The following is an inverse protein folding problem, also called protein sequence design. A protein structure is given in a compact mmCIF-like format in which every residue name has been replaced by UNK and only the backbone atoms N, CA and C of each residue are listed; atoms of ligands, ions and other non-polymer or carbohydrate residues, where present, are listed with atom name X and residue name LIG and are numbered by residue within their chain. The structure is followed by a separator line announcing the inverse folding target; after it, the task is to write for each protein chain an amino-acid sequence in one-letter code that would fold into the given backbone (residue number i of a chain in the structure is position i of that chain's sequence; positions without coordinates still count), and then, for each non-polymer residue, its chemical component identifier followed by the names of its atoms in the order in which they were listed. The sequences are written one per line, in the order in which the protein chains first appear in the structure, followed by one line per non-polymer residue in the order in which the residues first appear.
data_IF_355495715579
#
_entry.id   IF_355495715579
#
_cell.length_a   1.000
_cell.length_b   1.000
_cell.length_c   1.000
_cell.angle_alpha   90.00
_cell.angle_beta   90.00
_cell.angle_gamma   90.00
#
_symmetry.space_group_name_H-M   'P 1'
#
loop_
_entity.id
_entity.type
_entity.pdbx_description
1 polymer ?
#
# COMPACT_ATOMS: atom_id res chain seq x y z
N UNK A 1 -16.13 4.61 -12.82
CA UNK A 1 -15.69 3.65 -14.23
C UNK A 1 -14.44 4.02 -15.14
N UNK A 2 -14.94 4.81 -15.36
CA UNK A 2 -14.09 5.92 -16.48
C UNK A 2 -12.88 5.88 -16.56
N UNK A 3 -12.32 6.75 -15.18
CA UNK A 3 -11.12 6.69 -14.74
C UNK A 3 -10.11 5.43 -14.88
N UNK A 4 -10.93 3.85 -14.06
CA UNK A 4 -10.07 2.71 -14.25
C UNK A 4 -10.15 2.26 -16.05
N UNK A 5 -10.80 2.38 -16.60
CA UNK A 5 -10.73 2.19 -18.51
C UNK A 5 -9.44 2.84 -18.65
N UNK A 6 -9.30 4.24 -18.11
CA UNK A 6 -7.95 4.80 -18.50
C UNK A 6 -6.61 4.82 -18.23
N UNK A 7 -7.16 4.11 -16.83
CA UNK A 7 -5.56 3.95 -16.04
C UNK A 7 -5.57 2.31 -16.19
N UNK A 8 -6.13 1.96 -16.45
CA UNK A 8 -5.80 0.04 -16.80
C UNK A 8 -5.11 0.11 -17.79
N UNK A 9 -4.88 0.51 -19.10
CA UNK A 9 -4.05 -0.12 -20.36
C UNK A 9 -2.99 0.79 -19.82
N UNK A 10 -3.00 2.20 -19.57
CA UNK A 10 -1.69 3.02 -19.21
C UNK A 10 -0.78 2.34 -17.88
N UNK A 11 -1.27 1.88 -17.17
CA UNK A 11 -0.25 1.06 -16.52
C UNK A 11 0.44 -0.01 -17.28
N UNK A 12 -0.29 -0.83 -17.64
CA UNK A 12 0.16 -1.94 -18.67
C UNK A 12 1.25 -1.30 -19.27
N UNK A 13 0.81 -0.79 -19.75
CA UNK A 13 2.24 0.00 -21.12
C UNK A 13 3.43 0.62 -19.86
N UNK A 14 3.20 1.54 -19.03
CA UNK A 14 4.49 1.34 -17.94
C UNK A 14 5.14 0.38 -17.89
N UNK A 15 4.31 -0.71 -17.36
CA UNK A 15 4.64 -2.00 -16.61
C UNK A 15 5.56 -2.68 -17.36
N UNK A 16 5.41 -2.63 -18.38
CA UNK A 16 6.00 -3.33 -19.96
C UNK A 16 7.01 -2.18 -20.55
N UNK A 17 7.17 -1.01 -20.08
CA UNK A 17 8.36 -0.61 -20.66
C UNK A 17 9.31 -0.80 -19.38
N UNK A 18 8.82 -0.52 -18.12
CA UNK A 18 9.69 -0.45 -17.18
C UNK A 18 10.95 -1.83 -17.36
N UNK A 19 9.65 -3.03 -17.14
CA UNK A 19 10.37 -4.22 -17.46
C UNK A 19 11.43 -4.43 -18.52
N UNK A 20 10.95 -3.91 -19.58
CA UNK A 20 11.77 -4.22 -20.72
C UNK A 20 13.16 -3.53 -20.66
N UNK A 21 13.05 -2.04 -20.38
CA UNK A 21 14.60 -1.60 -19.60
C UNK A 21 15.54 -2.00 -18.61
N UNK A 22 14.35 -2.86 -17.65
CA UNK A 22 15.30 -3.40 -16.53
C UNK A 22 16.01 -4.56 -17.39
N UNK A 23 15.45 -5.14 -18.02
CA UNK A 23 15.68 -6.29 -19.17
C UNK A 23 16.86 -6.26 -19.50
N UNK A 24 17.14 -4.67 -20.35
CA UNK A 24 18.27 -4.11 -21.07
C UNK A 24 19.85 -4.34 -20.44
N UNK A 25 19.52 -4.09 -18.94
CA UNK A 25 20.64 -3.97 -18.09
C UNK A 25 21.30 -5.35 -18.19
N UNK A 26 22.53 -5.11 -18.16
CA UNK A 26 23.50 -6.25 -17.91
C UNK A 26 23.69 -7.30 -16.75
N UNK A 27 22.94 -6.38 -15.50
CA UNK A 27 22.86 -7.07 -14.19
C UNK A 27 21.81 -8.00 -13.98
N UNK A 28 21.55 -8.48 -12.99
CA UNK A 28 20.43 -9.31 -12.41
C UNK A 28 19.63 -8.04 -12.08
N UNK A 29 18.23 -8.23 -11.99
CA UNK A 29 16.92 -7.24 -11.83
C UNK A 29 16.96 -7.06 -9.90
N UNK A 30 17.00 -5.94 -9.25
CA UNK A 30 17.18 -5.80 -7.70
C UNK A 30 16.30 -5.79 -7.06
N UNK A 31 16.21 -6.27 -5.69
CA UNK A 31 14.94 -6.83 -5.02
C UNK A 31 13.86 -5.53 -4.73
N UNK A 32 14.14 -4.22 -4.96
CA UNK A 32 13.28 -3.15 -5.58
C UNK A 32 12.35 -2.95 -6.66
N UNK A 33 13.01 -3.48 -7.48
CA UNK A 33 12.90 -3.65 -8.88
C UNK A 33 11.84 -4.68 -9.43
N UNK A 34 11.80 -5.92 -8.48
CA UNK A 34 10.58 -6.69 -8.43
C UNK A 34 9.27 -6.39 -7.74
N UNK A 35 9.54 -5.86 -6.29
CA UNK A 35 8.66 -5.38 -5.40
C UNK A 35 7.72 -3.97 -6.20
N UNK A 36 8.41 -3.27 -6.95
CA UNK A 36 7.89 -2.34 -7.99
C UNK A 36 7.39 -2.94 -8.97
N UNK A 37 7.41 -4.25 -9.22
CA UNK A 37 6.78 -4.59 -10.79
C UNK A 37 5.63 -5.30 -9.93
N UNK A 38 5.70 -6.21 -8.54
CA UNK A 38 4.40 -6.25 -7.65
C UNK A 38 3.47 -5.43 -7.10
N UNK A 39 3.98 -4.39 -7.11
CA UNK A 39 3.13 -3.03 -6.36
C UNK A 39 2.51 -3.10 -7.84
N UNK A 40 2.94 -2.48 -9.46
CA UNK A 40 2.40 -2.33 -10.83
C UNK A 40 1.22 -3.17 -10.99
N UNK A 41 1.64 -4.28 -10.44
CA UNK A 41 0.30 -5.72 -10.89
C UNK A 41 -0.81 -5.40 -10.34
N UNK A 42 -0.62 -5.28 -8.78
CA UNK A 42 -1.61 -5.32 -8.23
C UNK A 42 -2.79 -3.94 -8.30
N UNK A 43 -1.68 -3.22 -8.50
CA UNK A 43 -2.77 -1.79 -8.92
C UNK A 43 -2.99 -1.61 -10.07
N UNK A 44 -2.84 -2.51 -11.30
CA UNK A 44 -3.20 -3.37 -12.37
C UNK A 44 -4.78 -3.81 -12.49
N UNK A 45 -4.52 -4.75 -11.43
CA UNK A 45 -5.73 -5.83 -10.91
C UNK A 45 -6.88 -4.81 -10.29
N UNK A 46 -5.96 -3.77 -9.69
CA UNK A 46 -7.15 -2.43 -8.88
C UNK A 46 -8.06 -1.89 -9.73
N UNK A 47 -7.56 -1.70 -10.77
CA UNK A 47 -7.69 -1.21 -12.27
C UNK A 47 -8.76 -1.74 -13.12
N UNK A 48 -8.52 -3.36 -13.17
CA UNK A 48 -9.36 -3.66 -13.94
C UNK A 48 -10.79 -3.34 -14.10
N UNK A 49 -11.00 -2.99 -14.91
CA UNK A 49 -12.60 -2.39 -15.30
C UNK A 49 -13.78 -3.37 -15.01
N UNK A 50 -13.90 -4.27 -13.79
CA UNK A 50 -14.43 -5.61 -13.94
C UNK A 50 -15.89 -5.12 -13.98
N UNK A 51 -16.16 -3.82 -13.01
CA UNK A 51 -17.55 -3.51 -13.23
C UNK A 51 -18.16 -3.30 -14.17
N UNK A 52 -17.98 -3.13 -15.48
CA UNK A 52 -18.28 -3.19 -16.90
C UNK A 52 -19.23 -4.52 -17.24
N UNK A 53 -18.75 -5.85 -16.35
CA UNK A 53 -19.51 -6.54 -16.65
C UNK A 53 -20.58 -6.88 -16.08
N UNK A 54 -20.69 -6.23 -15.15
CA UNK A 54 -21.88 -6.11 -14.21
C UNK A 54 -23.23 -5.68 -14.98
N UNK A 55 -23.09 -4.86 -16.02
CA UNK A 55 -23.95 -3.95 -17.02
C UNK A 55 -24.51 -5.48 -17.89
N UNK A 56 -23.76 -6.64 -17.74
CA UNK A 56 -24.68 -7.98 -18.80
C UNK A 56 -24.57 -8.95 -17.87
N UNK A 57 -23.97 -9.27 -16.66
CA UNK A 57 -24.29 -10.04 -15.94
C UNK A 57 -24.34 -9.78 -14.28
N UNK A 58 -25.29 -10.41 -13.21
CA UNK A 58 -25.76 -9.99 -12.44
C UNK A 58 -24.15 -11.13 -11.46
N UNK A 59 -23.78 -9.89 -11.30
CA UNK A 59 -22.43 -10.62 -10.01
C UNK A 59 -22.35 -9.98 -8.61
N UNK A 60 -23.32 -10.87 -7.52
CA UNK A 60 -23.23 -10.62 -6.46
C UNK A 60 -21.74 -10.36 -5.58
N UNK A 61 -20.88 -11.02 -6.00
CA UNK A 61 -19.59 -10.98 -5.32
C UNK A 61 -18.74 -9.97 -5.69
N UNK A 62 -19.52 -8.91 -6.54
CA UNK A 62 -18.54 -7.74 -7.05
C UNK A 62 -17.98 -7.11 -5.72
N UNK A 63 -18.54 -6.71 -4.49
CA UNK A 63 -17.72 -6.03 -3.50
C UNK A 63 -17.06 -6.43 -2.68
N UNK A 64 -17.16 -7.82 -2.52
CA UNK A 64 -16.19 -9.04 -1.84
C UNK A 64 -14.78 -8.93 -2.50
N UNK A 65 -15.02 -9.01 -3.95
CA UNK A 65 -13.91 -9.19 -4.87
C UNK A 65 -13.39 -7.46 -4.98
N UNK A 66 -13.85 -6.51 -4.92
CA UNK A 66 -12.84 -5.08 -4.81
C UNK A 66 -12.54 -5.61 -3.82
N UNK A 67 -12.73 -5.39 -2.38
CA UNK A 67 -12.26 -5.47 -1.05
C UNK A 67 -11.22 -6.36 -0.75
N UNK A 68 -11.06 -7.44 -1.71
CA UNK A 68 -9.69 -8.70 -1.53
C UNK A 68 -9.03 -7.94 -2.94
N UNK A 69 -8.91 -7.02 -3.84
CA UNK A 69 -8.02 -6.73 -4.79
C UNK A 69 -7.43 -5.42 -3.98
N UNK A 70 -8.44 -4.54 -3.18
CA UNK A 70 -7.63 -3.89 -2.47
C UNK A 70 -7.17 -4.16 -1.09
N UNK A 71 -7.18 -5.36 -0.23
CA UNK A 71 -6.79 -5.98 0.55
C UNK A 71 -5.15 -6.36 -0.10
N UNK A 72 -4.82 -6.80 -0.85
CA UNK A 72 -3.89 -7.72 -1.51
C UNK A 72 -3.19 -5.95 -2.02
N UNK A 73 -3.66 -5.21 -2.87
CA UNK A 73 -2.70 -3.98 -2.95
C UNK A 73 -2.13 -3.07 -2.04
N UNK A 74 -2.95 -3.00 -0.63
CA UNK A 74 -2.62 -2.36 0.09
C UNK A 74 -0.87 -3.21 1.38
N UNK A 75 -1.47 -4.36 0.86
CA UNK A 75 -0.24 -5.64 1.73
C UNK A 75 0.67 -5.60 1.40
N UNK A 76 1.08 -5.51 -0.17
CA UNK A 76 1.97 -5.44 -1.55
C UNK A 76 2.75 -3.66 -0.95
N UNK A 77 1.88 -2.83 -1.04
CA UNK A 77 2.64 -1.30 -0.69
C UNK A 77 3.11 -1.25 0.32
N UNK A 78 2.41 -2.26 1.51
CA UNK A 78 3.16 -1.87 3.17
C UNK A 78 4.23 -2.58 2.98
N UNK A 79 4.22 -3.69 2.60
CA UNK A 79 5.66 -4.50 2.12
C UNK A 79 7.09 -3.82 1.71
N UNK A 80 6.07 -3.41 0.19
CA UNK A 80 7.33 -2.07 0.06
C UNK A 80 7.76 -1.32 0.69
N UNK A 81 6.63 -0.67 1.23
CA UNK A 81 7.99 0.07 2.33
C UNK A 81 8.58 -0.15 3.26
N UNK A 82 7.99 -1.08 3.63
CA UNK A 82 9.43 -1.86 4.54
C UNK A 82 10.47 -2.87 4.09
N UNK A 83 10.51 -3.10 2.69
CA UNK A 83 11.64 -3.70 2.10
C UNK A 83 12.49 -2.23 1.70
N UNK A 84 11.42 -1.05 1.22
CA UNK A 84 12.17 0.01 0.72
C UNK A 84 12.89 0.50 1.78
N UNK A 85 12.66 0.60 2.70
CA UNK A 85 13.31 1.43 3.94
C UNK A 85 14.46 0.57 4.72
N UNK A 86 14.19 -1.09 4.69
CA UNK A 86 15.52 -1.94 4.49
C UNK A 86 16.70 -1.81 3.78
N UNK A 87 16.34 -2.16 2.71
CA UNK A 87 17.33 -1.80 1.36
C UNK A 87 18.10 -0.43 1.84
N UNK A 88 17.56 0.24 2.38
CA UNK A 88 18.18 1.80 2.57
C UNK A 88 18.85 1.72 3.26
N UNK A 89 18.78 1.01 4.43
CA UNK A 89 19.34 0.87 5.62
C UNK A 89 21.04 -0.01 5.19
N UNK A 90 20.63 -0.96 5.01
CA UNK A 90 22.00 -1.83 4.45
C UNK A 90 22.89 -1.70 3.70
N UNK A 91 22.78 -0.76 2.61
CA UNK A 91 23.62 0.08 2.18
C UNK A 91 24.71 0.88 2.86
N UNK A 92 24.42 1.30 4.14
CA UNK A 92 25.44 1.35 4.97
C UNK A 92 26.76 0.60 5.33
N UNK A 93 25.80 -0.58 6.12
CA UNK A 93 26.93 -1.49 6.82
C UNK A 93 27.30 -2.83 6.05
N UNK A 94 26.90 -3.70 5.07
CA UNK A 94 27.63 -4.52 4.74
C UNK A 94 27.03 -4.87 3.61
N UNK A 95 28.37 -5.49 1.97
CA UNK A 95 27.63 -5.74 0.71
C UNK A 95 26.80 -7.38 0.74
N UNK A 96 26.15 -7.58 1.69
CA UNK A 96 25.69 -8.81 2.03
C UNK A 96 24.32 -8.95 1.00
N UNK A 97 23.81 -9.81 -0.32
CA UNK A 97 23.01 -9.49 -0.98
C UNK A 97 21.50 -10.31 -0.32
N UNK A 98 20.65 -8.75 -0.10
CA UNK A 98 19.57 -9.16 0.40
C UNK A 98 18.32 -10.47 -0.04
N UNK A 99 18.08 -11.04 1.11
CA UNK A 99 17.40 -11.83 0.66
C UNK A 99 16.06 -11.74 1.42
N UNK A 100 15.12 -11.90 1.02
CA UNK A 100 13.61 -11.65 1.78
C UNK A 100 13.50 -12.07 3.08
N UNK A 101 14.37 -13.33 2.80
CA UNK A 101 14.27 -13.98 4.28
C UNK A 101 14.62 -13.05 5.53
N UNK A 102 15.30 -12.18 5.49
CA UNK A 102 16.24 -10.86 6.64
C UNK A 102 14.83 -10.57 7.19
N UNK A 103 13.88 -10.02 6.38
CA UNK A 103 12.74 -9.35 6.58
C UNK A 103 11.33 -10.11 6.62
N UNK A 104 11.38 -11.59 6.84
CA UNK A 104 10.30 -12.33 7.13
C UNK A 104 9.32 -12.68 8.16
N UNK A 105 10.28 -11.89 9.50
CA UNK A 105 9.91 -11.47 10.82
C UNK A 105 8.62 -10.60 10.66
N UNK A 106 9.04 -9.42 10.10
CA UNK A 106 8.29 -8.02 9.87
C UNK A 106 7.07 -7.92 9.05
N UNK A 107 7.55 -9.24 7.77
CA UNK A 107 6.48 -9.46 6.35
C UNK A 107 5.52 -10.37 6.95
N UNK A 108 5.78 -11.04 8.07
CA UNK A 108 4.73 -11.65 8.75
C UNK A 108 3.78 -11.47 9.07
N UNK A 109 3.80 -10.17 10.05
CA UNK A 109 3.26 -9.13 10.60
C UNK A 109 1.99 -8.83 10.29
N UNK A 110 2.30 -8.49 8.62
CA UNK A 110 1.74 -7.62 7.85
C UNK A 110 0.66 -8.93 7.25
N UNK A 111 1.60 -9.90 6.86
CA UNK A 111 0.51 -11.47 5.75
C UNK A 111 -0.45 -11.57 7.26
N UNK A 112 -0.07 -11.44 8.48
CA UNK A 112 -1.07 -12.32 9.79
C UNK A 112 -2.78 -11.28 9.96
N UNK A 113 -1.83 -9.82 9.84
CA UNK A 113 -3.02 -9.06 9.97
C UNK A 113 -4.16 -8.68 8.52
N UNK A 114 -3.34 -9.19 7.08
CA UNK A 114 -3.99 -9.24 5.83
C UNK A 114 -5.04 -10.49 5.94
N UNK A 115 -4.18 -11.19 6.91
CA UNK A 115 -5.23 -12.71 6.46
C UNK A 115 -6.49 -12.61 7.61
N UNK A 116 -6.01 -11.79 8.59
CA UNK A 116 -7.01 -11.93 9.53
C UNK A 116 -8.14 -11.38 9.10
N UNK A 117 -7.81 -10.07 8.21
CA UNK A 117 -8.98 -8.88 7.98
C UNK A 117 -9.98 -9.83 6.33
N UNK A 118 -9.23 -10.98 5.66
CA UNK A 118 -9.58 -11.05 4.80
C UNK A 118 -10.33 -12.36 5.33
N UNK A 119 -10.15 -13.19 6.17
CA UNK A 119 -11.22 -13.82 7.16
C UNK A 119 -12.16 -12.81 7.36
N UNK A 120 -11.88 -12.35 8.20
CA UNK A 120 -13.22 -11.13 8.52
C UNK A 120 -14.23 -10.75 7.39
N UNK A 121 -13.78 -10.38 6.48
CA UNK A 121 -14.54 -10.36 5.05
C UNK A 121 -15.15 -11.50 4.47
N UNK A 122 -14.20 -12.44 4.10
CA UNK A 122 -14.97 -13.52 3.86
C UNK A 122 -15.98 -13.76 4.60
N UNK A 123 -16.13 -14.04 6.02
CA UNK A 123 -17.02 -14.39 6.82
C UNK A 123 -18.11 -13.02 7.07
N UNK A 124 -18.15 -12.21 7.00
CA UNK A 124 -18.86 -10.87 6.71
C UNK A 124 -19.77 -11.01 5.80
N UNK A 125 -19.06 -10.10 4.36
CA UNK A 125 -19.53 -10.67 3.17
C UNK A 125 -20.00 -11.19 2.53
N UNK A 126 -18.82 -12.55 2.25
CA UNK A 126 -19.15 -13.79 2.03
C UNK A 126 -20.24 -14.59 1.99
N UNK A 127 -20.23 -14.03 3.30
CA UNK A 127 -22.09 -15.08 4.02
C UNK A 127 -23.20 -14.30 3.32
N UNK A 128 -23.43 -12.97 3.08
CA UNK A 128 -23.97 -11.55 2.67
C UNK A 128 -24.08 -12.30 0.94
N UNK A 129 -23.36 -13.11 0.59
CA UNK A 129 -23.77 -13.82 -1.14
C UNK A 129 -25.03 -15.44 -1.02
N UNK A 130 -25.36 -15.52 0.13
CA UNK A 130 -26.27 -16.60 0.12
C UNK A 130 -27.31 -16.22 1.19
N UNK A 131 -27.10 -15.59 2.12
CA UNK A 131 -28.14 -14.58 2.69
C UNK A 131 -28.02 -13.18 2.81
N UNK A 132 -28.57 -12.17 1.93
CA UNK A 132 -28.28 -10.59 2.22
C UNK A 132 -28.67 -10.45 3.67
N UNK A 133 -29.42 -10.77 4.17
CA UNK A 133 -29.96 -10.26 6.10
C UNK A 133 -28.50 -10.90 6.71
N UNK A 134 -27.55 -11.84 6.24
CA UNK A 134 -26.57 -12.06 7.57
C UNK A 134 -25.80 -11.14 7.56
N UNK A 135 -25.63 -11.50 8.75
CA UNK A 135 -24.36 -10.17 9.82
C UNK A 135 -23.89 -10.81 11.13
N UNK A 136 -22.90 -11.00 10.94
CA UNK A 136 -21.91 -11.67 11.88
C UNK A 136 -22.28 -10.87 12.89
N UNK A 137 -22.47 -10.13 13.44
CA UNK A 137 -22.57 -9.02 14.41
C UNK A 137 -24.29 -9.85 15.45
N UNK A 138 -25.08 -10.57 14.35
CA UNK A 138 -26.32 -10.92 15.02
C UNK A 138 -26.30 -12.26 16.34
N UNK A 139 -24.88 -12.82 15.82
CA UNK A 139 -24.75 -13.98 17.51
C UNK A 139 -23.30 -13.35 18.04
N UNK A 140 -23.99 -14.23 19.02
CA UNK A 140 -22.52 -13.63 20.42
C UNK A 140 -21.33 -14.05 19.86
N UNK A 141 -21.46 -15.87 19.26
CA UNK A 141 -20.30 -16.34 18.93
C UNK A 141 -19.51 -15.16 17.63
N UNK A 142 -20.30 -15.00 16.67
CA UNK A 142 -19.45 -14.47 15.84
C UNK A 142 -19.92 -12.92 16.03
N UNK A 143 -19.59 -12.54 17.11
CA UNK A 143 -19.39 -10.88 17.49
C UNK A 143 -17.95 -11.46 17.99
N UNK A 144 -17.79 -12.08 18.95
CA UNK A 144 -17.00 -12.39 19.38
C UNK A 144 -15.83 -12.76 18.50
N UNK A 145 -15.84 -13.02 17.43
CA UNK A 145 -14.94 -13.96 16.39
C UNK A 145 -14.30 -12.50 15.83
N UNK A 146 -15.44 -11.98 15.27
CA UNK A 146 -15.54 -10.67 14.19
C UNK A 146 -15.00 -9.89 15.09
N UNK A 147 -14.73 -9.34 16.11
CA UNK A 147 -13.93 -8.51 17.21
C UNK A 147 -12.58 -9.14 17.11
N UNK A 148 -12.37 -10.29 17.11
CA UNK A 148 -10.70 -10.85 17.65
C UNK A 148 -9.84 -10.53 16.36
N UNK A 149 -10.85 -11.02 15.22
CA UNK A 149 -10.04 -10.69 13.97
C UNK A 149 -9.52 -8.89 13.49
N UNK A 150 -10.73 -8.06 14.02
CA UNK A 150 -10.06 -6.98 13.80
C UNK A 150 -9.27 -6.36 14.66
N UNK A 151 -9.59 -6.88 16.03
CA UNK A 151 -8.39 -6.08 17.22
C UNK A 151 -6.80 -6.84 16.89
N UNK A 152 -7.31 -8.44 16.54
CA UNK A 152 -5.74 -8.66 15.70
C UNK A 152 -5.18 -8.27 14.82
N UNK A 153 -5.69 -7.77 13.71
CA UNK A 153 -5.08 -6.73 12.54
C UNK A 153 -4.88 -5.36 13.32
N UNK A 154 -5.86 -5.07 14.07
CA UNK A 154 -5.27 -3.38 14.70
C UNK A 154 -3.68 -3.70 15.33
N UNK A 155 -3.81 -4.77 16.06
CA UNK A 155 -2.35 -5.09 16.85
C UNK A 155 -1.02 -4.95 15.46
N UNK A 156 -1.31 -5.41 15.17
CA UNK A 156 -0.54 -6.05 13.86
C UNK A 156 -0.09 -4.78 12.37
N UNK A 157 -1.09 -3.98 12.79
CA UNK A 157 -0.44 -2.41 12.23
C UNK A 157 0.29 -2.06 13.14
N UNK A 158 -0.07 -1.70 14.25
CA UNK A 158 0.25 -0.97 15.46
C UNK A 158 1.79 -1.00 15.38
N UNK A 159 2.37 -2.61 15.65
CA UNK A 159 3.59 -3.10 15.30
C UNK A 159 4.29 -2.70 14.24
N UNK A 160 3.83 -3.03 12.87
CA UNK A 160 4.04 -2.65 11.64
C UNK A 160 4.33 -1.17 11.49
N UNK A 161 3.38 -0.16 12.03
CA UNK A 161 3.72 1.25 12.37
C UNK A 161 5.17 2.01 12.99
N UNK A 162 4.84 1.21 14.32
CA UNK A 162 6.45 1.36 15.09
C UNK A 162 7.74 1.09 14.17
N UNK A 163 7.72 0.04 13.88
CA UNK A 163 8.93 -0.83 12.98
C UNK A 163 8.74 -0.07 12.24
N UNK A 164 7.96 0.78 11.45
CA UNK A 164 8.28 1.29 10.15
C UNK A 164 9.33 3.19 10.56
N UNK A 165 8.58 3.60 12.19
CA UNK A 165 8.65 4.66 11.85
C UNK A 165 10.44 4.64 12.96
N UNK A 166 10.67 3.27 13.54
CA UNK A 166 11.74 2.83 13.86
C UNK A 166 12.84 2.71 12.92
N UNK A 167 12.93 1.84 11.74
CA UNK A 167 13.56 2.28 10.42
C UNK A 167 13.87 3.57 9.68
N UNK A 168 12.71 4.06 9.54
CA UNK A 168 12.73 5.59 8.97
C UNK A 168 13.62 6.64 9.92
N UNK A 169 13.37 6.38 11.11
CA UNK A 169 14.03 7.59 11.97
C UNK A 169 16.04 6.94 11.50
N UNK A 170 16.26 5.26 11.34
CA UNK A 170 17.56 5.16 11.40
C UNK A 170 18.21 5.51 10.25
N UNK A 171 17.25 5.72 9.21
CA UNK A 171 18.09 5.96 7.87
C UNK A 171 18.10 7.25 7.81
N UNK A 172 17.32 8.18 8.23
CA UNK A 172 17.88 9.61 8.37
C UNK A 172 18.72 9.66 9.67
N UNK A 173 18.93 9.16 10.55
CA UNK A 173 19.92 9.33 11.36
C UNK A 173 21.52 8.51 10.53
N UNK A 174 21.59 7.66 9.99
CA UNK A 174 22.48 6.93 8.96
C UNK A 174 22.83 8.10 7.99
N UNK A 175 22.05 8.50 7.36
CA UNK A 175 21.79 9.53 6.64
C UNK A 175 22.91 10.89 6.78
N UNK A 176 22.40 10.94 7.98
CA UNK A 176 22.56 12.35 8.43
C UNK A 176 24.63 12.15 9.12
N UNK A 177 25.14 10.88 9.85
CA UNK A 177 26.28 10.77 9.90
C UNK A 177 26.92 10.22 8.14
N UNK A 178 26.70 9.98 7.68
CA UNK A 178 26.97 9.40 5.63
C UNK A 178 27.66 10.82 5.69
N UNK A 179 26.73 11.94 5.58
CA UNK A 179 26.82 13.46 5.36
C UNK A 179 28.06 13.81 5.55
N UNK A 180 28.25 14.24 6.55
CA UNK A 180 29.31 14.41 7.40
C UNK A 180 30.41 13.75 7.01
N UNK A 181 31.10 12.76 6.93
CA UNK A 181 32.03 11.99 6.39
C UNK A 181 32.08 12.42 4.51
N UNK A 182 30.95 12.38 3.45
CA UNK A 182 31.06 12.64 2.06
C UNK A 182 32.04 13.47 1.66
N UNK A 183 32.43 14.53 2.17
CA UNK A 183 33.41 15.85 1.50
C UNK A 183 35.01 15.20 1.99
N UNK A 184 35.38 13.85 2.27
CA UNK A 184 36.03 12.95 2.26
C UNK A 184 36.58 11.79 1.38
N UNK A 185 35.62 11.65 0.24
CA UNK A 185 35.35 10.66 -0.39
C UNK A 185 35.54 10.95 -1.68
N UNK A 186 36.06 10.40 -2.43
CA UNK A 186 36.90 10.34 -4.05
C UNK A 186 34.98 10.63 -4.91
N UNK A 187 35.68 11.89 -5.95
CA UNK A 187 34.21 12.17 -6.12
C UNK A 187 33.31 11.60 -7.18
N UNK A 188 33.63 10.47 -7.98
CA UNK A 188 32.78 9.09 -8.65
C UNK A 188 31.94 8.43 -7.51
N UNK A 189 32.54 8.65 -5.98
CA UNK A 189 31.58 7.70 -5.60
C UNK A 189 30.83 8.38 -4.48
N UNK A 190 31.05 9.53 -4.43
CA UNK A 190 30.56 10.72 -3.56
C UNK A 190 29.08 10.97 -4.40
N UNK A 191 29.27 11.15 -5.78
CA UNK A 191 28.20 11.41 -7.14
C UNK A 191 27.23 9.73 -6.70
N UNK A 192 27.86 9.02 -7.07
CA UNK A 192 26.77 7.73 -6.40
C UNK A 192 25.99 7.53 -5.15
N UNK A 193 26.89 8.08 -4.26
CA UNK A 193 25.82 8.10 -2.70
C UNK A 193 25.01 9.32 -2.55
N UNK A 194 25.43 10.50 -3.18
CA UNK A 194 24.27 11.54 -3.01
C UNK A 194 23.17 11.19 -4.11
N UNK A 195 23.62 10.65 -4.76
CA UNK A 195 22.28 9.97 -5.66
C UNK A 195 21.48 8.79 -5.19
N UNK A 196 21.93 7.84 -4.77
CA UNK A 196 20.89 7.81 -3.99
C UNK A 196 20.04 8.44 -2.53
N UNK A 197 20.97 8.99 -2.21
CA UNK A 197 20.11 9.09 -1.01
C UNK A 197 19.19 10.63 -1.37
N UNK A 198 19.36 10.86 -2.44
CA UNK A 198 18.60 12.08 -2.81
C UNK A 198 17.25 10.93 -3.58
N UNK A 199 17.49 10.20 -4.08
CA UNK A 199 16.55 9.02 -4.87
C UNK A 199 15.41 9.05 -3.49
N UNK A 200 16.35 8.65 -2.55
CA UNK A 200 15.55 8.28 -1.51
C UNK A 200 14.18 9.35 -0.65
N UNK A 201 15.02 10.47 -0.45
CA UNK A 201 14.47 11.48 0.19
C UNK A 201 13.29 12.02 -0.55
N UNK A 202 13.67 11.92 -1.81
CA UNK A 202 12.42 12.60 -3.05
C UNK A 202 11.24 11.35 -3.04
N UNK A 203 11.76 10.18 -2.70
CA UNK A 203 10.74 8.90 -2.59
C UNK A 203 9.56 9.00 -1.54
N UNK A 204 10.42 9.39 -0.26
CA UNK A 204 9.68 9.20 1.15
C UNK A 204 8.99 10.63 1.22
N UNK A 205 9.66 12.17 0.46
CA UNK A 205 9.01 13.00 1.00
C UNK A 205 7.71 13.07 -0.18
N UNK A 206 7.21 12.76 -1.10
CA UNK A 206 6.35 12.29 -2.18
C UNK A 206 5.46 11.81 -1.60
N UNK A 207 6.04 10.72 -0.73
CA UNK A 207 5.00 9.72 -0.01
C UNK A 207 4.25 10.26 1.45
N UNK A 208 5.00 10.87 2.21
CA UNK A 208 4.85 11.32 3.21
C UNK A 208 3.58 12.80 2.75
N UNK A 209 3.46 13.20 1.62
CA UNK A 209 2.74 14.56 0.92
C UNK A 209 1.34 13.71 0.84
N UNK A 210 1.68 12.27 0.03
CA UNK A 210 0.73 11.48 -0.41
C UNK A 210 -0.34 11.20 0.66
N UNK A 211 0.47 10.60 1.58
CA UNK A 211 0.05 10.17 2.98
C UNK A 211 -0.94 11.42 3.75
N UNK A 212 -0.77 12.05 3.70
CA UNK A 212 -0.82 13.72 4.51
C UNK A 212 -2.20 14.09 3.85
N UNK A 213 -1.99 14.04 2.35
CA UNK A 213 -3.41 14.33 1.51
C UNK A 213 -4.65 13.25 1.49
N UNK A 214 -4.15 12.11 1.55
CA UNK A 214 -5.05 10.65 2.19
C UNK A 214 -5.88 11.30 3.42
N UNK A 215 -5.00 11.17 4.00
CA UNK A 215 -5.48 11.75 5.65
C UNK A 215 -6.57 13.09 5.31
N UNK A 216 -6.08 14.23 5.23
CA UNK A 216 -6.43 15.12 5.16
C UNK A 216 -8.34 15.00 4.31
N UNK A 217 -8.01 14.87 3.25
CA UNK A 217 -8.61 14.01 2.22
C UNK A 217 -10.11 13.59 2.70
N UNK A 218 -9.90 12.36 3.33
CA UNK A 218 -10.48 11.60 4.40
C UNK A 218 -11.17 12.47 5.15
N UNK A 219 -10.67 13.10 6.34
CA UNK A 219 -11.22 13.72 7.48
C UNK A 219 -12.17 14.74 6.83
N UNK A 220 -11.91 15.47 6.00
CA UNK A 220 -12.49 16.59 5.50
C UNK A 220 -13.92 15.75 4.84
N UNK A 221 -13.63 14.74 4.04
CA UNK A 221 -14.64 14.11 3.68
C UNK A 221 -15.70 13.38 5.10
N UNK A 222 -15.55 13.06 5.66
CA UNK A 222 -16.49 12.78 7.14
C UNK A 222 -17.22 14.28 7.63
N UNK A 223 -16.20 15.19 8.14
CA UNK A 223 -17.22 15.87 8.39
C UNK A 223 -17.91 16.87 7.25
N UNK A 224 -17.55 16.44 6.03
CA UNK A 224 -18.18 17.30 5.35
C UNK A 224 -19.37 16.64 5.14
N UNK A 225 -19.70 15.45 5.40
CA UNK A 225 -20.90 14.18 5.26
C UNK A 225 -21.73 14.24 6.37
N UNK A 226 -20.82 14.91 7.64
CA UNK A 226 -21.45 15.28 8.79
C UNK A 226 -22.60 16.05 9.10
N UNK A 227 -21.45 17.48 8.25
CA UNK A 227 -22.43 18.80 8.30
C UNK A 227 -23.36 18.64 6.89
N UNK A 228 -23.49 17.99 5.82
CA UNK A 228 -24.59 18.19 5.07
C UNK A 228 -25.79 17.12 5.31
N UNK A 229 -25.78 16.45 6.56
CA UNK A 229 -26.77 15.48 7.03
C UNK A 229 -28.11 17.05 7.42
N UNK A 230 -27.29 17.76 8.28
CA UNK A 230 -27.93 18.72 9.01
C UNK A 230 -28.30 20.63 8.27
N UNK A 231 -27.56 20.96 7.11
CA UNK A 231 -28.09 21.66 6.40
C UNK A 231 -28.43 20.99 5.09
N UNK A 232 -29.75 21.75 4.91
CA UNK A 232 -30.53 22.04 3.65
C UNK A 232 -30.04 22.11 1.88
N UNK A 233 -28.76 22.97 2.49
CA UNK A 233 -28.33 23.96 1.51
C UNK A 233 -26.94 23.61 0.28
N UNK A 234 -28.30 22.72 -0.75
CA UNK A 234 -27.25 22.46 -2.23
C UNK A 234 -26.27 23.16 -2.92
N UNK A 235 -24.93 23.37 -1.98
CA UNK A 235 -23.80 22.94 -2.84
C UNK A 235 -23.41 22.19 -3.87
N UNK A 236 -23.02 22.55 -5.08
CA UNK A 236 -23.40 21.48 -5.97
C UNK A 236 -22.04 20.77 -5.99
N UNK A 237 -20.90 20.94 -4.95
CA UNK A 237 -19.78 20.31 -5.15
C UNK A 237 -19.46 19.00 -4.53
N UNK A 238 -19.36 17.88 -4.60
CA UNK A 238 -19.39 16.56 -4.40
C UNK A 238 -18.05 16.62 -3.95
N UNK A 239 -17.70 16.66 -2.78
CA UNK A 239 -16.33 16.35 -2.43
C UNK A 239 -15.56 14.78 -1.83
N UNK A 240 -16.98 14.51 -1.80
CA UNK A 240 -16.58 12.61 -1.14
C UNK A 240 -16.03 12.19 -2.68
N UNK A 241 -17.01 12.50 -3.80
CA UNK A 241 -16.54 11.52 -4.99
C UNK A 241 -15.23 12.33 -5.85
N UNK A 242 -14.71 13.47 -5.09
CA UNK A 242 -13.53 14.34 -5.24
C UNK A 242 -12.62 13.42 -4.82
N UNK A 243 -12.25 13.07 -3.98
CA UNK A 243 -11.82 12.23 -2.85
C UNK A 243 -11.38 10.80 -3.48
N UNK A 244 -12.23 10.19 -3.79
CA UNK A 244 -12.53 9.02 -4.36
C UNK A 244 -11.67 8.74 -5.86
#
# INVERSE_FOLDING_TARGET
VSLKVIFFPTIIAIMIWFWRRVHILSRSPALLEYMLLYLGATLTVLNLPLELFTLIFDMPYMLLLSDIRQGIFYAILLSFWLIFAGEHMLISDNGQKNTLKLYWKHLSAIGIGCLSLLIFDLCERGAKLRNPFYTIWSTHIGTSLGLSFIILAGISVCIYFVFLCYMVWIVFCNISIKRSVLPNMPNARRLHYEGIIYRFKFLMLATLICAALTVVGFILGQVYFEQHHWDDDQSSLQYMSGFF
#
